data_IF_084098365717
#
_entry.id   IF_084098365717
#
_cell.length_a   1.000
_cell.length_b   1.000
_cell.length_c   1.000
_cell.angle_alpha   90.00
_cell.angle_beta   90.00
_cell.angle_gamma   90.00
#
_symmetry.space_group_name_H-M   'P 1'
#
loop_
_entity.id
_entity.type
_entity.pdbx_description
1 polymer ?
#
# COMPACT_ATOMS: atom_id res chain seq x y z
N UNK A 1 72.73 -10.42 -18.49
CA UNK A 1 71.82 -9.84 -17.29
C UNK A 1 70.41 -9.42 -18.08
N UNK A 2 69.70 -9.94 -17.84
CA UNK A 2 68.27 -9.86 -18.48
C UNK A 2 67.16 -9.08 -17.62
N UNK A 3 66.58 -7.84 -18.68
CA UNK A 3 65.63 -7.38 -18.19
C UNK A 3 64.50 -7.50 -18.89
N UNK A 4 63.65 -7.77 -18.73
CA UNK A 4 62.25 -8.11 -19.66
C UNK A 4 61.71 -7.04 -19.10
N UNK A 5 60.66 -5.78 -19.69
CA UNK A 5 59.89 -4.98 -19.60
C UNK A 5 58.58 -5.11 -19.60
N UNK A 6 57.67 -6.21 -18.98
CA UNK A 6 56.63 -6.62 -18.73
C UNK A 6 55.48 -5.23 -18.94
N UNK A 7 54.67 -5.63 -19.75
CA UNK A 7 53.59 -4.62 -19.80
C UNK A 7 52.72 -4.46 -18.99
N UNK A 8 52.17 -3.80 -18.63
CA UNK A 8 50.95 -3.25 -17.76
C UNK A 8 49.80 -3.23 -17.80
N UNK A 9 48.64 -3.88 -17.71
CA UNK A 9 47.52 -4.63 -17.74
C UNK A 9 46.47 -3.09 -17.91
N UNK A 10 45.63 -2.92 -18.63
CA UNK A 10 44.31 -1.64 -19.05
C UNK A 10 43.88 -2.16 -17.26
N UNK A 11 42.94 -0.92 -16.83
CA UNK A 11 42.27 -0.92 -15.56
C UNK A 11 40.81 -0.88 -16.64
N UNK A 12 40.17 -1.76 -15.88
CA UNK A 12 38.78 -2.32 -16.40
C UNK A 12 37.84 -0.93 -15.98
N UNK A 13 37.06 -0.26 -16.76
CA UNK A 13 35.97 0.72 -16.63
C UNK A 13 34.63 0.00 -15.88
N UNK A 14 34.46 0.48 -14.52
CA UNK A 14 33.02 0.36 -13.68
C UNK A 14 31.73 0.86 -14.44
N UNK A 15 30.79 -0.61 -14.21
CA UNK A 15 29.65 -1.05 -15.34
C UNK A 15 28.40 0.32 -14.41
N UNK A 16 27.78 1.04 -15.05
CA UNK A 16 27.00 1.84 -14.69
C UNK A 16 25.68 0.96 -13.86
N UNK A 17 25.87 1.92 -13.08
CA UNK A 17 24.97 1.71 -11.68
C UNK A 17 23.10 0.84 -11.87
N UNK A 18 22.96 -0.28 -10.88
CA UNK A 18 21.63 -0.50 -10.79
C UNK A 18 21.17 0.31 -10.50
N UNK A 19 19.42 0.82 -11.15
CA UNK A 19 18.73 1.67 -10.53
C UNK A 19 17.97 0.90 -9.55
N UNK A 20 17.77 1.89 -8.99
CA UNK A 20 16.62 1.21 -7.38
C UNK A 20 15.47 0.82 -8.27
N UNK A 21 15.11 -0.22 -8.32
CA UNK A 21 14.09 -1.17 -8.75
C UNK A 21 13.32 -1.09 -7.69
N UNK A 22 12.15 -0.83 -6.98
CA UNK A 22 11.32 -0.97 -6.00
C UNK A 22 11.70 -2.91 -5.84
N UNK A 23 11.87 -3.75 -4.99
CA UNK A 23 11.79 -4.63 -4.91
C UNK A 23 10.21 -5.39 -5.50
N UNK A 24 10.13 -6.17 -6.38
CA UNK A 24 8.76 -6.82 -6.51
C UNK A 24 7.95 -7.01 -4.95
N UNK A 25 6.82 -6.49 -4.94
CA UNK A 25 6.39 -6.67 -3.72
C UNK A 25 5.97 -8.38 -3.41
N UNK A 26 6.45 -9.24 -2.76
CA UNK A 26 6.70 -10.44 -2.00
C UNK A 26 5.02 -10.47 -1.94
N UNK A 27 4.22 -11.22 -2.66
CA UNK A 27 2.65 -11.53 -2.09
C UNK A 27 2.75 -12.05 -1.13
N UNK A 28 2.92 -11.43 0.41
CA UNK A 28 2.97 -12.23 1.70
C UNK A 28 1.80 -13.04 1.65
N UNK A 29 2.82 -14.63 1.84
CA UNK A 29 1.64 -15.96 1.83
C UNK A 29 0.75 -15.20 3.34
N UNK A 30 -0.40 -15.18 2.53
CA UNK A 30 -2.00 -15.11 3.36
C UNK A 30 -2.30 -15.88 4.35
N UNK A 31 -2.26 -15.26 5.24
CA UNK A 31 -2.37 -16.67 6.98
C UNK A 31 -2.90 -16.06 7.67
N UNK A 32 -3.77 -16.71 8.34
CA UNK A 32 -5.08 -15.80 10.00
C UNK A 32 -3.84 -15.30 10.76
N UNK A 33 -2.67 -15.96 11.22
CA UNK A 33 -1.25 -15.26 11.90
C UNK A 33 -1.21 -14.06 11.28
N UNK A 34 -1.11 -13.67 9.95
CA UNK A 34 -0.55 -12.43 9.35
C UNK A 34 -1.62 -11.26 9.64
N UNK A 35 -2.95 -11.82 9.94
CA UNK A 35 -4.11 -10.77 10.07
C UNK A 35 -4.23 -11.05 11.36
N UNK A 36 -4.08 -11.34 12.71
CA UNK A 36 -4.18 -11.39 13.62
C UNK A 36 -2.95 -10.64 14.58
N UNK A 37 -1.58 -10.56 13.47
CA UNK A 37 -0.37 -9.35 13.92
C UNK A 37 -1.18 -8.17 13.55
N UNK A 38 -1.67 -7.32 14.36
CA UNK A 38 -2.21 -5.93 13.72
C UNK A 38 -0.97 -4.90 13.23
N UNK A 39 0.29 -5.05 13.91
CA UNK A 39 1.31 -4.07 13.21
C UNK A 39 1.99 -4.69 11.99
N UNK A 40 1.83 -5.87 11.64
CA UNK A 40 2.45 -6.34 10.56
C UNK A 40 1.34 -5.97 9.09
N UNK A 41 0.27 -6.32 9.51
CA UNK A 41 -0.97 -5.72 9.06
C UNK A 41 -0.49 -4.55 8.73
N UNK A 42 -1.09 -3.91 9.16
CA UNK A 42 -0.81 -2.05 9.22
C UNK A 42 0.80 -1.63 8.58
N UNK A 43 1.58 -2.34 8.69
CA UNK A 43 2.91 -1.78 8.57
C UNK A 43 3.17 -2.40 6.70
N UNK A 44 2.42 -3.28 6.38
CA UNK A 44 2.20 -3.45 4.83
C UNK A 44 1.60 -2.40 4.39
N UNK A 45 0.09 -2.51 4.84
CA UNK A 45 -0.52 -1.70 4.16
C UNK A 45 0.07 0.06 4.26
N UNK A 46 0.92 0.65 4.97
CA UNK A 46 1.64 1.69 5.07
C UNK A 46 2.63 1.60 4.02
N UNK A 47 3.47 0.71 4.14
CA UNK A 47 4.24 0.78 2.78
C UNK A 47 3.87 0.16 2.02
N UNK A 48 2.96 -0.47 1.23
CA UNK A 48 2.75 -0.47 0.07
C UNK A 48 1.83 0.83 -0.20
N UNK A 49 1.58 1.67 0.25
CA UNK A 49 0.82 3.01 0.36
C UNK A 49 2.13 3.92 -0.53
N UNK A 50 2.95 4.10 1.13
CA UNK A 50 4.12 4.75 0.38
C UNK A 50 4.98 4.62 -0.44
N UNK A 51 5.26 3.22 -1.17
CA UNK A 51 5.74 3.00 -2.41
C UNK A 51 5.42 3.61 -3.64
N UNK A 52 3.72 3.73 -3.80
CA UNK A 52 2.92 4.14 -4.90
C UNK A 52 1.99 5.33 -4.73
N UNK A 53 1.15 5.10 -3.69
CA UNK A 53 0.20 6.49 -3.35
C UNK A 53 0.49 7.61 -2.79
N UNK A 54 1.49 8.26 -1.66
CA UNK A 54 1.73 8.80 -1.18
C UNK A 54 3.26 9.88 -2.45
N UNK A 55 3.81 8.49 -2.57
CA UNK A 55 4.79 9.28 -3.68
C UNK A 55 4.23 9.51 -5.21
N UNK A 56 2.95 9.14 -5.88
CA UNK A 56 2.29 9.20 -6.98
C UNK A 56 2.31 10.50 -7.53
N UNK A 57 2.95 11.99 -6.89
CA UNK A 57 3.43 12.82 -7.62
C UNK A 57 4.67 12.43 -8.32
N UNK A 58 5.75 12.00 -7.39
CA UNK A 58 7.11 11.84 -7.51
C UNK A 58 7.28 10.27 -8.90
N UNK A 59 6.70 9.52 -8.77
CA UNK A 59 6.19 8.26 -9.62
C UNK A 59 5.52 8.91 -11.37
N UNK A 60 4.82 10.34 -11.00
CA UNK A 60 4.25 10.72 -11.89
C UNK A 60 5.28 11.64 -12.96
N UNK A 61 6.20 12.42 -12.16
CA UNK A 61 6.90 13.23 -12.87
C UNK A 61 8.01 12.47 -13.30
N UNK A 62 8.74 10.81 -12.82
CA UNK A 62 9.64 10.20 -13.43
C UNK A 62 9.37 9.73 -14.61
N UNK A 63 7.68 9.72 -15.26
CA UNK A 63 7.25 9.46 -16.54
C UNK A 63 7.73 10.88 -17.15
N UNK A 64 7.47 11.95 -17.13
CA UNK A 64 7.99 12.90 -17.88
C UNK A 64 9.48 13.34 -18.15
N UNK A 65 10.25 12.18 -17.74
CA UNK A 65 12.17 12.63 -17.75
C UNK A 65 12.18 13.09 -19.43
N UNK A 66 13.10 13.61 -19.66
CA UNK A 66 13.37 14.21 -21.02
C UNK A 66 14.44 12.82 -21.82
N UNK A 67 15.08 12.34 -21.18
CA UNK A 67 16.01 11.25 -21.04
C UNK A 67 16.09 10.66 -22.47
N UNK A 68 14.39 10.48 -22.76
CA UNK A 68 13.96 9.50 -24.44
C UNK A 68 14.96 10.62 -25.59
N UNK A 69 14.67 11.94 -25.24
CA UNK A 69 15.17 12.99 -26.05
C UNK A 69 16.07 13.27 -26.56
N UNK A 70 17.80 12.74 -25.33
CA UNK A 70 18.90 13.70 -25.39
C UNK A 70 18.56 15.13 -24.54
N UNK A 71 20.02 15.42 -24.06
CA UNK A 71 19.61 16.41 -23.81
C UNK A 71 20.23 17.51 -24.87
N UNK A 72 19.50 18.49 -25.23
CA UNK A 72 19.66 19.45 -25.99
C UNK A 72 20.02 20.78 -25.86
N UNK A 73 21.45 21.32 -25.84
CA UNK A 73 22.40 22.48 -25.25
C UNK A 73 20.99 23.82 -25.48
N UNK A 74 20.67 23.74 -26.55
CA UNK A 74 19.33 24.75 -27.22
C UNK A 74 18.70 25.13 -26.13
N UNK A 75 18.40 24.16 -26.00
CA UNK A 75 16.65 24.15 -24.94
C UNK A 75 17.13 24.71 -23.17
N UNK A 76 18.27 25.43 -23.17
CA UNK A 76 18.36 25.98 -21.92
C UNK A 76 18.85 28.06 -22.55
N UNK A 77 18.27 27.95 -23.79
CA UNK A 77 18.79 29.43 -24.00
C UNK A 77 17.24 29.93 -24.14
N UNK A 78 16.29 29.42 -24.12
CA UNK A 78 14.56 29.94 -23.69
C UNK A 78 14.17 29.55 -21.90
N UNK A 79 13.74 30.76 -21.05
CA UNK A 79 13.17 30.16 -20.29
C UNK A 79 11.41 29.60 -20.99
N UNK A 80 11.19 28.66 -21.10
CA UNK A 80 10.10 27.97 -21.12
C UNK A 80 9.23 28.25 -20.26
N UNK A 81 8.14 28.93 -20.43
CA UNK A 81 7.10 28.83 -19.42
C UNK A 81 6.58 27.59 -18.92
N UNK A 82 6.49 27.14 -17.37
CA UNK A 82 6.03 26.52 -16.99
C UNK A 82 6.06 24.93 -16.87
N UNK A 83 7.55 24.34 -16.76
CA UNK A 83 7.49 22.78 -16.57
C UNK A 83 6.50 22.18 -16.05
N UNK A 84 5.61 22.60 -15.41
CA UNK A 84 4.39 22.49 -14.61
C UNK A 84 3.07 21.61 -15.01
N UNK A 85 3.09 21.78 -16.57
CA UNK A 85 2.22 21.53 -17.93
C UNK A 85 2.86 20.45 -19.00
N UNK A 86 3.72 20.13 -19.01
CA UNK A 86 3.88 18.97 -19.50
C UNK A 86 3.58 17.53 -19.75
N UNK A 87 1.93 17.46 -20.11
CA UNK A 87 1.33 16.73 -20.12
C UNK A 87 2.14 15.18 -20.30
N UNK A 88 1.60 14.33 -18.94
CA UNK A 88 2.48 12.82 -19.42
C UNK A 88 1.93 12.24 -20.88
N UNK A 89 2.68 11.41 -21.77
CA UNK A 89 2.63 10.71 -22.78
C UNK A 89 1.84 9.69 -22.17
N UNK A 90 0.43 9.57 -23.35
CA UNK A 90 -0.78 8.73 -22.88
C UNK A 90 -0.49 7.15 -22.83
N UNK A 91 0.30 7.03 -23.70
CA UNK A 91 0.93 5.36 -23.06
C UNK A 91 1.92 4.91 -22.14
N UNK A 92 2.67 5.90 -21.63
CA UNK A 92 3.50 5.77 -20.09
C UNK A 92 2.42 5.96 -19.14
N UNK A 93 1.47 6.74 -18.92
CA UNK A 93 0.32 7.00 -17.72
C UNK A 93 -0.63 5.76 -17.81
N UNK A 94 -0.80 5.00 -19.06
CA UNK A 94 -1.82 3.75 -19.29
C UNK A 94 -0.76 2.88 -18.69
N UNK A 95 0.73 2.35 -18.93
CA UNK A 95 0.90 1.57 -19.15
C UNK A 95 1.47 1.62 -17.30
N UNK A 96 1.76 3.09 -16.34
CA UNK A 96 2.03 2.52 -14.89
C UNK A 96 0.86 2.73 -14.40
N UNK A 97 -0.36 2.97 -14.72
CA UNK A 97 -1.72 2.73 -14.81
C UNK A 97 -2.22 1.03 -13.99
N UNK A 98 -1.92 0.26 -15.28
CA UNK A 98 -2.15 -1.31 -15.65
C UNK A 98 -1.50 -2.58 -15.28
N UNK A 99 -0.19 -1.70 -14.92
CA UNK A 99 1.13 -2.37 -14.38
C UNK A 99 2.21 -2.20 -13.42
N UNK A 100 1.30 -0.73 -13.09
CA UNK A 100 2.03 -0.28 -11.67
C UNK A 100 0.83 -0.10 -10.20
N UNK A 101 0.09 1.13 -10.66
CA UNK A 101 -1.13 1.41 -10.06
C UNK A 101 -2.01 0.16 -9.36
N UNK A 102 -2.91 -0.17 -10.70
CA UNK A 102 -3.67 -1.26 -10.00
C UNK A 102 -3.48 -2.65 -9.86
N UNK A 103 -2.29 -2.61 -10.23
CA UNK A 103 -1.70 -4.62 -9.22
C UNK A 103 -1.51 -3.87 -8.12
N UNK A 104 -1.25 -2.68 -7.61
CA UNK A 104 -0.55 -2.54 -6.08
C UNK A 104 -2.03 -2.32 -5.53
N UNK A 105 -2.92 -1.57 -6.15
CA UNK A 105 -3.87 -1.63 -5.19
C UNK A 105 -5.00 -3.16 -4.94
N UNK A 106 -4.81 -3.69 -6.02
CA UNK A 106 -5.17 -5.41 -6.15
C UNK A 106 -4.80 -6.18 -5.18
N UNK A 107 -3.45 -5.54 -5.28
CA UNK A 107 -2.69 -6.61 -3.97
C UNK A 107 -3.32 -6.28 -2.40
N UNK A 108 -3.78 -5.10 -2.24
CA UNK A 108 -3.77 -4.28 -0.79
C UNK A 108 -5.54 -5.03 -0.75
N UNK A 109 -6.34 -4.99 -1.74
CA UNK A 109 -7.47 -5.38 -2.07
C UNK A 109 -7.71 -6.36 -1.16
N UNK A 110 -6.81 -7.90 -1.64
CA UNK A 110 -6.59 -9.14 -1.33
C UNK A 110 -6.58 -9.48 -0.42
N UNK A 111 -5.85 -8.53 0.22
CA UNK A 111 -5.34 -8.67 1.98
C UNK A 111 -6.38 -8.09 2.94
N UNK A 112 -7.03 -7.46 2.60
CA UNK A 112 -7.86 -6.71 3.32
C UNK A 112 -9.24 -8.11 3.11
N UNK A 113 -9.49 -7.78 1.74
CA UNK A 113 -10.78 -9.30 1.97
C UNK A 113 -10.33 -10.66 2.66
N UNK A 114 -9.04 -11.05 2.98
CA UNK A 114 -8.69 -12.26 2.81
C UNK A 114 -8.97 -11.93 4.68
N UNK A 115 -8.30 -11.19 5.25
CA UNK A 115 -8.09 -10.50 6.69
C UNK A 115 -10.11 -10.52 7.20
N UNK A 116 -10.69 -9.72 6.49
CA UNK A 116 -11.94 -9.99 6.28
C UNK A 116 -12.47 -10.98 6.48
N UNK A 117 -12.52 -12.19 5.73
CA UNK A 117 -12.67 -13.47 5.79
C UNK A 117 -12.28 -14.04 6.85
N UNK A 118 -11.20 -13.93 7.72
CA UNK A 118 -10.86 -14.27 8.67
C UNK A 118 -11.42 -13.66 9.81
N UNK A 119 -12.05 -12.29 10.06
CA UNK A 119 -12.41 -11.83 11.21
C UNK A 119 -14.05 -12.06 11.34
N UNK A 120 -14.28 -12.91 10.13
CA UNK A 120 -15.83 -13.31 10.70
C UNK A 120 -15.44 -15.14 10.73
N UNK A 121 -14.72 -15.50 10.76
CA UNK A 121 -14.43 -16.80 10.72
C UNK A 121 -14.43 -17.53 12.62
N UNK A 122 -14.32 -18.39 12.61
CA UNK A 122 -14.36 -19.00 14.24
C UNK A 122 -13.12 -19.18 14.53
N UNK A 123 -12.64 -18.82 15.67
CA UNK A 123 -11.29 -18.51 15.94
C UNK A 123 -10.99 -19.76 16.87
N UNK A 124 -10.68 -20.65 17.19
CA UNK A 124 -10.55 -21.78 18.20
C UNK A 124 -8.99 -21.41 18.77
N UNK A 125 -8.03 -20.81 18.46
CA UNK A 125 -6.67 -20.77 19.07
C UNK A 125 -6.78 -19.50 19.54
N UNK A 126 -7.81 -18.46 19.73
CA UNK A 126 -7.71 -17.38 20.53
C UNK A 126 -7.49 -16.94 22.17
N UNK A 127 -6.21 -16.86 22.27
CA UNK A 127 -5.40 -16.93 23.50
C UNK A 127 -6.36 -16.30 24.57
N UNK A 128 -6.90 -15.54 24.64
CA UNK A 128 -7.69 -14.81 25.32
C UNK A 128 -9.08 -15.52 25.87
N UNK A 129 -8.98 -16.54 24.81
CA UNK A 129 -11.19 -16.85 25.13
C UNK A 129 -11.13 -17.49 26.16
N UNK A 130 -10.30 -17.79 26.79
CA UNK A 130 -10.17 -18.40 28.43
C UNK A 130 -10.45 -17.63 29.17
N UNK A 131 -9.38 -16.25 29.42
CA UNK A 131 -9.42 -15.38 30.03
C UNK A 131 -10.74 -14.63 30.09
N UNK A 132 -11.16 -14.37 29.08
CA UNK A 132 -12.72 -13.96 28.72
C UNK A 132 -13.91 -14.44 29.20
N UNK A 133 -14.21 -16.05 28.93
CA UNK A 133 -14.70 -17.07 29.81
C UNK A 133 -14.72 -16.68 31.63
N UNK A 134 -13.41 -16.37 31.83
CA UNK A 134 -13.46 -16.18 33.61
C UNK A 134 -14.23 -15.24 34.26
N UNK A 135 -13.37 -14.21 33.18
CA UNK A 135 -13.66 -12.86 33.46
C UNK A 135 -15.77 -12.07 33.54
N UNK A 136 -15.83 -13.04 32.41
CA UNK A 136 -17.37 -12.96 32.10
C UNK A 136 -18.14 -13.57 33.33
N UNK A 137 -17.97 -14.79 33.80
CA UNK A 137 -18.52 -15.69 35.12
C UNK A 137 -18.39 -15.05 36.50
N UNK A 138 -17.03 -14.42 36.65
CA UNK A 138 -16.88 -13.14 37.93
C UNK A 138 -18.00 -12.13 37.56
N UNK A 139 -18.33 -11.20 37.01
CA UNK A 139 -18.80 -10.33 36.18
C UNK A 139 -20.55 -10.61 36.71
N UNK A 140 -20.66 -12.04 36.47
CA UNK A 140 -21.80 -12.53 36.57
C UNK A 140 -22.55 -12.91 38.06
N UNK A 141 -21.34 -13.12 38.86
CA UNK A 141 -21.49 -13.04 40.05
C UNK A 141 -21.42 -11.95 41.38
N UNK A 142 -21.23 -11.40 40.38
CA UNK A 142 -20.95 -9.68 40.92
C UNK A 142 -22.17 -8.95 41.42
N UNK A 143 -22.79 -8.99 42.42
CA UNK A 143 -23.69 -8.30 43.13
C UNK A 143 -23.59 -6.86 43.55
N UNK A 144 -24.30 -6.03 42.79
CA UNK A 144 -24.12 -4.14 43.25
C UNK A 144 -25.54 -3.32 43.41
N UNK A 145 -24.75 -2.95 44.48
CA UNK A 145 -26.29 -2.23 45.03
C UNK A 145 -26.28 -0.61 44.15
N UNK A 146 -27.17 -0.49 43.49
CA UNK A 146 -26.96 0.74 42.62
C UNK A 146 -27.32 2.16 42.91
N UNK A 147 -27.38 2.14 44.18
CA UNK A 147 -27.95 2.98 45.42
C UNK A 147 -26.93 3.73 45.84
N UNK A 148 -26.02 2.44 46.04
CA UNK A 148 -24.39 3.04 47.19
C UNK A 148 -23.56 3.87 46.21
N UNK A 149 -23.39 3.16 45.21
CA UNK A 149 -22.45 3.43 43.75
C UNK A 149 -23.04 2.87 42.09
N UNK A 150 -24.20 4.15 41.44
CA UNK A 150 -24.26 3.89 40.13
C UNK A 150 -22.95 3.49 38.97
N UNK A 151 -22.05 3.82 39.42
CA UNK A 151 -21.07 3.21 38.30
C UNK A 151 -20.52 1.70 37.94
N UNK A 152 -20.75 1.57 39.51
CA UNK A 152 -19.96 -0.30 39.87
C UNK A 152 -20.78 -0.82 38.96
N UNK A 153 -22.06 -0.98 38.86
CA UNK A 153 -22.18 -1.78 37.85
C UNK A 153 -21.55 -2.20 36.28
N UNK A 154 -20.98 -1.06 35.97
CA UNK A 154 -20.29 -1.09 34.52
C UNK A 154 -18.86 -2.26 34.25
N UNK A 155 -19.67 -3.57 33.51
CA UNK A 155 -18.43 -4.14 32.85
C UNK A 155 -18.28 -4.31 31.43
N UNK A 156 -17.05 -3.94 31.00
CA UNK A 156 -16.98 -4.17 29.56
C UNK A 156 -15.73 -5.50 28.99
N UNK A 157 -16.70 -6.54 28.73
CA UNK A 157 -16.04 -7.72 28.27
C UNK A 157 -14.83 -7.23 27.43
N UNK A 158 -13.88 -8.27 27.78
CA UNK A 158 -12.90 -7.90 26.56
C UNK A 158 -13.29 -8.63 25.62
N UNK A 159 -12.97 -7.96 24.37
CA UNK A 159 -13.74 -8.43 22.68
C UNK A 159 -12.51 -9.53 22.31
N UNK A 160 -13.14 -10.34 21.55
CA UNK A 160 -12.68 -11.26 20.92
C UNK A 160 -11.70 -10.87 19.55
N UNK A 161 -10.51 -11.30 19.57
CA UNK A 161 -9.09 -10.94 18.47
C UNK A 161 -10.16 -10.45 17.40
N UNK A 162 -10.76 -11.56 16.62
CA UNK A 162 -11.75 -11.10 15.67
C UNK A 162 -12.28 -10.07 15.59
N UNK A 163 -13.19 -10.02 16.31
CA UNK A 163 -13.76 -8.30 16.50
C UNK A 163 -12.62 -7.41 16.60
N UNK A 164 -11.72 -7.49 17.19
CA UNK A 164 -10.86 -6.19 16.75
C UNK A 164 -10.11 -5.97 15.91
N UNK A 165 -10.04 -7.81 14.92
CA UNK A 165 -9.55 -7.35 13.97
C UNK A 165 -10.50 -7.14 12.77
N UNK A 166 -11.80 -7.09 13.29
CA UNK A 166 -12.78 -6.45 11.94
C UNK A 166 -13.05 -4.75 12.36
N UNK A 167 -13.01 -4.75 13.34
CA UNK A 167 -12.97 -2.75 14.01
C UNK A 167 -11.64 -2.26 12.96
N UNK A 168 -10.02 -3.00 13.28
CA UNK A 168 -9.42 -2.71 12.24
C UNK A 168 -9.71 -2.00 10.81
N UNK A 169 -10.10 -3.60 10.16
CA UNK A 169 -10.21 -3.82 8.58
C UNK A 169 -11.19 -2.68 8.35
N UNK A 170 -12.66 -2.49 9.18
CA UNK A 170 -13.47 -1.59 8.86
C UNK A 170 -12.77 0.15 8.54
N UNK A 171 -11.84 0.88 9.33
CA UNK A 171 -11.18 1.29 9.60
C UNK A 171 -9.80 1.62 8.62
N UNK A 172 -9.20 0.14 7.94
CA UNK A 172 -7.98 0.20 7.36
C UNK A 172 -8.77 0.64 5.62
N UNK A 173 -10.17 -0.29 5.58
CA UNK A 173 -11.23 0.01 4.41
C UNK A 173 -11.21 1.82 3.87
N UNK A 174 -12.15 2.05 5.27
CA UNK A 174 -11.95 3.61 5.25
C UNK A 174 -10.49 4.77 4.47
N UNK A 175 -9.55 3.97 5.10
CA UNK A 175 -8.08 4.82 4.54
C UNK A 175 -8.16 4.51 3.35
N UNK A 176 -7.89 3.22 3.10
CA UNK A 176 -7.71 2.85 1.25
C UNK A 176 -8.59 3.60 0.31
N UNK A 177 -9.85 3.85 0.74
CA UNK A 177 -10.97 4.19 0.02
C UNK A 177 -10.73 6.14 -0.37
N UNK A 178 -9.70 6.59 1.22
CA UNK A 178 -9.82 8.22 0.80
C UNK A 178 -8.18 8.30 0.12
N UNK A 179 -7.30 7.38 0.30
CA UNK A 179 -5.95 7.45 -0.43
C UNK A 179 -6.33 6.51 -2.00
N UNK A 180 -6.97 5.96 -2.35
CA UNK A 180 -7.57 5.48 -3.63
C UNK A 180 -7.77 7.05 -4.77
N UNK A 181 -8.70 7.74 -3.87
CA UNK A 181 -9.29 8.86 -4.36
C UNK A 181 -8.25 9.86 -4.38
N UNK A 182 -7.83 9.89 -3.74
CA UNK A 182 -6.50 11.35 -3.37
C UNK A 182 -5.52 10.82 -4.77
N UNK A 183 -5.13 9.85 -4.84
CA UNK A 183 -4.24 9.27 -5.69
C UNK A 183 -4.77 9.48 -7.37
N UNK A 184 -6.03 8.69 -7.44
CA UNK A 184 -6.80 8.83 -8.39
C UNK A 184 -6.76 10.69 -9.57
N UNK A 185 -7.25 11.52 -7.81
CA UNK A 185 -7.56 12.89 -8.72
C UNK A 185 -6.03 13.36 -8.81
N UNK A 186 -5.29 13.20 -9.06
CA UNK A 186 -3.68 13.43 -8.89
C UNK A 186 -3.28 12.82 -10.27
N UNK A 187 -3.82 11.24 -10.78
CA UNK A 187 -3.60 10.74 -11.82
C UNK A 187 -4.03 11.08 -13.03
N UNK A 188 -5.86 11.72 -12.88
CA UNK A 188 -6.51 12.11 -13.14
C UNK A 188 -6.36 13.12 -14.33
N UNK A 189 -5.80 14.49 -13.11
CA UNK A 189 -5.33 15.17 -13.56
C UNK A 189 -3.56 15.52 -14.46
N UNK A 190 -3.11 14.48 -14.47
CA UNK A 190 -1.55 14.96 -15.02
C UNK A 190 -1.59 13.92 -16.26
N UNK A 191 -2.89 13.46 -16.48
CA UNK A 191 -2.88 12.15 -17.57
C UNK A 191 -3.59 12.30 -18.44
N UNK A 192 -4.65 13.71 -17.92
CA UNK A 192 -5.27 14.37 -18.92
C UNK A 192 -6.50 12.99 -19.30
N UNK A 193 -6.86 12.49 -18.18
CA UNK A 193 -8.02 11.64 -18.29
C UNK A 193 -9.35 11.96 -18.07
N UNK A 194 -10.25 11.29 -18.63
CA UNK A 194 -12.02 11.62 -18.55
C UNK A 194 -12.26 11.44 -16.96
N UNK A 195 -12.90 12.46 -16.33
CA UNK A 195 -13.70 12.21 -15.12
C UNK A 195 -14.29 11.45 -14.65
N UNK A 196 -13.62 10.21 -14.60
CA UNK A 196 -14.32 8.96 -14.17
C UNK A 196 -13.86 8.78 -12.68
N UNK A 197 -14.19 7.55 -11.94
CA UNK A 197 -14.53 8.00 -10.63
C UNK A 197 -13.08 6.46 -10.73
N UNK A 198 -12.60 6.44 -9.61
CA UNK A 198 -11.73 5.06 -9.72
C UNK A 198 -11.85 3.74 -9.58
N UNK A 199 -13.25 3.69 -8.87
CA UNK A 199 -13.41 2.82 -9.01
C UNK A 199 -14.02 2.05 -10.20
N UNK A 200 -14.44 2.84 -11.16
CA UNK A 200 -14.85 2.91 -12.40
C UNK A 200 -13.86 2.53 -13.90
N UNK A 201 -12.71 2.91 -12.91
CA UNK A 201 -11.52 2.65 -14.01
C UNK A 201 -10.46 1.16 -13.40
N UNK A 202 -10.76 0.90 -11.73
CA UNK A 202 -9.83 -0.54 -11.55
C UNK A 202 -10.92 -1.50 -11.53
N UNK A 203 -12.24 -1.15 -11.81
CA UNK A 203 -13.34 -2.36 -11.96
C UNK A 203 -13.29 -2.86 -13.45
N UNK A 204 -13.23 -1.91 -14.64
CA UNK A 204 -13.05 -1.82 -15.93
C UNK A 204 -11.40 -2.63 -16.25
N UNK A 205 -10.35 -2.05 -15.49
CA UNK A 205 -9.60 -2.97 -15.32
C UNK A 205 -9.20 -4.42 -14.60
N UNK A 206 -9.72 -4.60 -13.91
CA UNK A 206 -10.33 -6.03 -13.17
C UNK A 206 -10.73 -7.00 -14.23
N UNK A 207 -12.00 -6.64 -14.39
CA UNK A 207 -12.68 -7.19 -15.62
C UNK A 207 -11.95 -7.36 -17.04
N UNK A 208 -11.06 -6.82 -17.49
CA UNK A 208 -9.86 -7.06 -18.17
C UNK A 208 -9.12 -8.32 -18.26
N UNK A 209 -8.32 -8.11 -17.10
CA UNK A 209 -7.60 -8.89 -16.68
C UNK A 209 -7.94 -10.09 -15.96
N UNK A 210 -9.08 -10.61 -14.97
CA UNK A 210 -9.45 -11.43 -14.71
C UNK A 210 -10.43 -12.79 -15.90
N UNK A 211 -10.66 -11.80 -16.81
CA UNK A 211 -11.11 -12.94 -18.22
C UNK A 211 -10.06 -13.73 -18.74
#
# INVERSE_FOLDING_TARGET
>A
MSDSRAGHPAADSPAPGSGNMAPPVTTPQLTPQFCFSSGTLRDFLRLSRAGIDDSITQNLNALQAPSRNGFDPASTSTRAPGLAQRQIDSEACRSFKEKVLFPSWQARAEVLHYCGLVATSSDPDDPDAMLRKLEDAKAQERVVDERLDPYSARYFPREPRTERLALLLRQEKGVENIVRTRTWDVVTQRCNQPPETWQEAFDAWKSRTTA
#
